data_IF_221328726445
#
_entry.id   IF_221328726445
#
_cell.length_a   1.000
_cell.length_b   1.000
_cell.length_c   1.000
_cell.angle_alpha   90.00
_cell.angle_beta   90.00
_cell.angle_gamma   90.00
#
_symmetry.space_group_name_H-M   'P 1'
#
loop_
_entity.id
_entity.type
_entity.pdbx_description
1 polymer ?
#
# COMPACT_ATOMS: atom_id res chain seq x y z
N UNK A 1 9.31 23.14 8.13
CA UNK A 1 8.52 23.80 7.93
C UNK A 1 9.28 24.55 6.10
N UNK A 2 9.76 25.68 6.17
CA UNK A 2 10.14 25.64 4.77
C UNK A 2 11.11 25.30 4.13
N UNK A 3 12.15 24.65 4.84
CA UNK A 3 13.06 23.90 4.18
C UNK A 3 12.53 22.08 3.65
N UNK A 4 11.75 21.80 4.36
CA UNK A 4 10.56 20.45 3.97
C UNK A 4 10.14 20.68 2.86
N UNK A 5 9.11 21.63 2.83
CA UNK A 5 8.89 21.99 1.10
C UNK A 5 9.54 22.71 0.14
N UNK A 6 10.54 23.03 0.59
CA UNK A 6 11.43 23.13 -0.58
C UNK A 6 12.73 21.54 -1.25
N UNK A 7 12.43 20.86 -0.10
CA UNK A 7 13.18 19.43 -0.52
C UNK A 7 12.08 18.68 -0.87
N UNK A 8 10.98 19.16 -0.76
CA UNK A 8 9.55 18.35 -1.48
C UNK A 8 9.69 18.53 -2.76
N UNK A 9 9.27 19.48 -3.28
CA UNK A 9 9.54 20.19 -4.28
C UNK A 9 10.65 19.74 -5.42
N UNK A 10 11.82 19.10 -4.89
CA UNK A 10 13.31 19.22 -5.31
C UNK A 10 13.22 17.50 -5.46
N UNK A 11 12.63 16.68 -4.80
CA UNK A 11 12.67 15.47 -4.15
C UNK A 11 11.70 14.80 -3.09
N UNK A 12 10.54 14.71 -3.79
CA UNK A 12 9.63 14.34 -3.08
C UNK A 12 10.41 12.85 -2.55
N UNK A 13 10.42 12.19 -3.16
CA UNK A 13 10.78 10.75 -2.86
C UNK A 13 11.83 10.54 -1.74
N UNK A 14 12.93 11.40 -1.73
CA UNK A 14 14.38 11.20 -0.76
C UNK A 14 13.41 12.07 0.45
N UNK A 15 12.63 13.13 0.63
CA UNK A 15 12.07 13.72 1.49
C UNK A 15 11.50 12.72 2.18
N UNK A 16 10.28 11.81 2.00
CA UNK A 16 9.84 11.01 2.24
C UNK A 16 10.51 9.92 2.41
N UNK A 17 11.53 8.85 2.00
CA UNK A 17 12.30 8.48 2.68
C UNK A 17 13.10 8.56 4.31
N UNK A 18 13.47 9.85 3.86
CA UNK A 18 13.91 10.48 5.80
C UNK A 18 12.78 10.32 6.68
N UNK A 19 11.44 11.09 6.15
CA UNK A 19 10.57 10.68 7.33
C UNK A 19 9.90 9.20 7.32
N UNK A 20 9.80 8.24 6.38
CA UNK A 20 9.77 6.86 6.89
C UNK A 20 10.88 6.25 7.67
N UNK A 21 12.49 6.88 7.48
CA UNK A 21 13.22 6.43 8.59
C UNK A 21 12.84 7.37 10.21
N UNK A 22 12.38 8.05 10.26
CA UNK A 22 12.30 8.59 11.37
C UNK A 22 10.60 8.24 12.14
N UNK A 23 9.79 7.86 11.22
CA UNK A 23 8.62 7.01 11.31
C UNK A 23 9.24 5.29 12.35
N UNK A 24 10.07 4.89 11.40
CA UNK A 24 10.98 3.30 12.11
C UNK A 24 11.06 3.32 13.11
N UNK A 25 11.91 4.56 13.99
CA UNK A 25 13.08 4.46 15.05
C UNK A 25 11.43 4.96 16.04
N UNK A 26 10.39 5.78 15.27
CA UNK A 26 9.34 6.50 16.40
C UNK A 26 8.87 4.96 17.14
N UNK A 27 8.44 3.84 15.84
CA UNK A 27 7.33 2.52 16.20
C UNK A 27 8.29 1.57 16.54
N UNK A 28 9.48 1.48 16.41
CA UNK A 28 10.46 0.65 16.71
C UNK A 28 10.45 -0.42 15.50
N UNK A 29 10.10 -0.36 14.22
CA UNK A 29 9.96 -0.73 13.34
C UNK A 29 11.05 -1.22 12.21
N UNK A 30 11.38 -2.67 11.60
CA UNK A 30 12.01 -3.15 10.22
C UNK A 30 11.22 -2.78 9.54
N UNK A 31 11.91 -2.14 8.15
CA UNK A 31 11.10 -1.71 7.16
C UNK A 31 12.71 -2.44 5.78
N UNK A 32 11.81 -2.43 5.09
CA UNK A 32 12.67 -3.13 3.48
C UNK A 32 11.96 -2.53 2.33
N UNK A 33 12.47 -1.61 1.75
CA UNK A 33 11.86 -1.35 0.14
C UNK A 33 12.09 -2.18 -0.84
N UNK A 34 10.74 -2.32 -1.28
CA UNK A 34 11.19 -3.53 -2.72
C UNK A 34 11.58 -2.62 -3.95
N UNK A 35 11.92 -1.18 -3.96
CA UNK A 35 12.29 -0.97 -4.99
C UNK A 35 11.71 0.19 -6.39
N UNK A 36 9.98 -0.22 -6.23
CA UNK A 36 9.34 0.09 -6.75
C UNK A 36 8.82 1.73 -6.92
N UNK A 37 8.48 2.52 -8.20
CA UNK A 37 8.28 3.56 -8.18
C UNK A 37 6.74 3.92 -7.94
N UNK A 38 6.53 4.92 -7.27
CA UNK A 38 4.96 5.05 -6.72
C UNK A 38 4.23 5.39 -8.33
N UNK A 39 2.95 4.83 -8.67
CA UNK A 39 2.12 4.56 -9.46
C UNK A 39 1.49 6.23 -9.97
N UNK A 40 1.39 6.84 -8.77
CA UNK A 40 0.35 8.19 -8.51
C UNK A 40 -1.24 7.59 -8.85
N UNK A 41 -1.56 8.60 -8.28
CA UNK A 41 -3.12 8.61 -8.89
C UNK A 41 -3.82 9.03 -10.31
N UNK A 42 -3.72 8.24 -11.13
CA UNK A 42 -4.39 8.91 -12.75
C UNK A 42 -6.03 8.96 -12.17
N UNK A 43 -6.78 9.57 -13.00
CA UNK A 43 -7.83 9.78 -14.05
C UNK A 43 -8.42 9.03 -14.06
N UNK A 44 -9.30 8.46 -14.08
CA UNK A 44 -10.44 7.20 -14.35
C UNK A 44 -10.53 6.98 -15.89
N UNK A 45 -9.58 5.98 -16.12
CA UNK A 45 -9.32 5.26 -17.62
C UNK A 45 -8.01 5.84 -18.09
N UNK A 46 -7.00 6.74 -17.40
CA UNK A 46 -5.81 7.24 -18.14
C UNK A 46 -4.68 5.73 -17.25
N UNK A 47 -3.54 5.61 -18.00
CA UNK A 47 -2.82 4.63 -17.67
C UNK A 47 -2.05 5.56 -16.50
N UNK A 48 -1.67 4.66 -15.92
CA UNK A 48 -0.18 4.86 -15.09
C UNK A 48 0.79 4.96 -15.42
N UNK A 49 2.19 5.97 -14.59
CA UNK A 49 3.59 5.84 -15.79
C UNK A 49 3.92 4.21 -16.24
N UNK A 50 4.73 4.13 -17.02
CA UNK A 50 4.97 2.88 -17.42
C UNK A 50 6.55 2.68 -16.77
N UNK A 51 6.40 1.45 -16.48
CA UNK A 51 7.81 0.91 -15.14
C UNK A 51 7.18 1.73 -13.58
N UNK A 52 6.15 2.21 -13.67
CA UNK A 52 5.75 1.78 -12.10
C UNK A 52 5.13 0.72 -11.41
N UNK A 53 4.76 0.38 -10.25
CA UNK A 53 4.80 -0.78 -9.69
C UNK A 53 3.19 -1.17 -9.96
N UNK A 54 2.30 -0.67 -10.49
CA UNK A 54 1.12 -1.22 -10.94
C UNK A 54 1.04 -1.14 -12.39
N UNK A 55 2.15 -0.84 -13.45
CA UNK A 55 2.41 -1.33 -14.47
C UNK A 55 3.52 -2.21 -14.70
N UNK A 56 4.16 -2.57 -13.95
CA UNK A 56 5.22 -4.01 -14.16
C UNK A 56 4.62 -5.13 -14.39
N UNK A 57 4.62 -6.42 -14.53
CA UNK A 57 4.64 -7.37 -14.51
C UNK A 57 4.96 -7.90 -13.07
N UNK A 58 3.57 -8.67 -12.56
CA UNK A 58 3.20 -9.08 -11.57
C UNK A 58 4.33 -10.41 -11.03
N UNK A 59 4.47 -11.43 -12.35
CA UNK A 59 5.66 -12.34 -12.06
C UNK A 59 6.70 -11.70 -11.88
N UNK A 60 7.31 -10.83 -12.01
CA UNK A 60 8.48 -10.19 -11.59
C UNK A 60 8.43 -9.77 -10.84
N UNK A 61 7.37 -8.77 -10.49
CA UNK A 61 7.69 -7.73 -8.65
C UNK A 61 6.87 -8.54 -7.57
N UNK A 62 6.44 -9.70 -7.42
CA UNK A 62 6.07 -10.95 -7.02
C UNK A 62 7.24 -11.53 -6.17
N UNK A 63 8.16 -11.69 -6.71
CA UNK A 63 10.04 -12.29 -6.16
C UNK A 63 10.69 -11.87 -5.32
N UNK A 64 10.40 -10.59 -5.05
CA UNK A 64 11.45 -9.30 -3.57
C UNK A 64 10.58 -9.91 -2.73
N UNK A 65 9.07 -10.29 -2.54
CA UNK A 65 8.26 -10.13 -1.83
C UNK A 65 8.14 -11.66 -1.24
N UNK A 66 8.46 -12.84 -2.23
CA UNK A 66 8.49 -14.37 -1.84
C UNK A 66 9.68 -14.41 -1.13
N UNK A 67 10.89 -13.99 -1.66
CA UNK A 67 12.70 -13.85 -0.88
C UNK A 67 11.89 -13.37 0.36
N UNK A 68 11.46 -12.48 0.74
CA UNK A 68 10.62 -11.80 1.90
C UNK A 68 10.17 -12.84 3.08
N UNK A 69 9.39 -13.54 2.70
CA UNK A 69 8.19 -14.17 3.41
C UNK A 69 9.49 -15.44 3.99
N UNK A 70 10.16 -16.00 2.75
CA UNK A 70 10.63 -17.33 2.94
C UNK A 70 12.16 -16.78 3.68
N UNK A 71 12.58 -15.45 3.94
CA UNK A 71 13.70 -15.32 4.93
C UNK A 71 13.37 -14.53 6.41
N UNK A 72 12.01 -13.86 6.30
CA UNK A 72 11.62 -13.50 7.51
C UNK A 72 10.57 -14.79 8.07
N UNK A 73 9.94 -15.38 7.68
CA UNK A 73 9.28 -16.77 8.09
C UNK A 73 8.10 -15.83 9.01
N UNK A 74 7.20 -15.40 8.56
CA UNK A 74 6.39 -14.57 9.28
C UNK A 74 4.98 -15.46 9.46
N UNK A 75 4.54 -15.69 10.89
CA UNK A 75 3.30 -16.00 10.97
C UNK A 75 2.52 -15.63 10.39
N UNK A 76 2.39 -14.51 10.32
CA UNK A 76 0.95 -13.64 10.12
C UNK A 76 1.67 -12.24 9.07
N UNK A 77 0.75 -11.96 7.91
CA UNK A 77 0.49 -11.57 6.89
C UNK A 77 -0.44 -10.61 6.73
N UNK A 78 -0.23 -9.14 6.58
CA UNK A 78 -1.25 -8.01 6.62
C UNK A 78 -0.95 -7.60 5.29
N UNK A 79 -2.01 -7.40 4.00
CA UNK A 79 -1.80 -6.56 3.15
C UNK A 79 -3.08 -5.89 2.95
N UNK A 80 -3.57 -4.76 1.46
CA UNK A 80 -4.79 -4.23 1.65
C UNK A 80 -6.15 -5.58 1.13
N UNK A 81 -6.99 -5.79 1.13
CA UNK A 81 -7.87 -6.22 0.52
C UNK A 81 -8.24 -5.64 -1.12
N UNK A 82 -9.20 -6.81 -1.78
CA UNK A 82 -9.06 -6.57 -3.48
C UNK A 82 -9.21 -5.37 -3.90
N UNK A 83 -9.91 -4.08 -3.22
CA UNK A 83 -10.15 -2.92 -3.55
C UNK A 83 -9.28 -1.73 -3.31
N UNK A 84 -7.86 -2.55 -2.33
CA UNK A 84 -7.58 -1.77 -2.00
C UNK A 84 -7.69 -0.84 -1.17
N UNK A 85 -8.66 -0.62 -0.51
CA UNK A 85 -9.86 0.29 0.77
C UNK A 85 -9.92 1.25 -0.46
N UNK A 86 -8.86 1.90 -1.08
CA UNK A 86 -9.83 3.20 -2.05
C UNK A 86 -8.80 3.02 -3.39
N UNK A 87 -9.24 3.29 -4.26
CA UNK A 87 -9.15 2.60 -5.54
C UNK A 87 -7.31 3.57 -6.71
N UNK A 88 -6.76 3.14 -5.65
CA UNK A 88 -5.38 3.76 -5.81
C UNK A 88 -4.51 2.46 -6.14
N UNK A 89 -4.11 2.63 -7.83
CA UNK A 89 -3.28 1.35 -7.77
C UNK A 89 -2.60 0.33 -7.38
N UNK A 90 -1.46 1.45 -6.48
CA UNK A 90 -0.32 0.49 -5.90
C UNK A 90 -1.10 0.10 -4.51
N UNK A 91 -2.39 0.02 -4.07
CA UNK A 91 -3.12 -0.50 -2.94
C UNK A 91 -3.60 -2.05 -3.63
N UNK A 92 -4.23 -1.87 -4.99
CA UNK A 92 -4.57 -2.89 -5.25
C UNK A 92 -3.56 -4.09 -5.73
N UNK A 93 -2.63 -3.60 -6.55
CA UNK A 93 -1.35 -4.27 -7.01
C UNK A 93 -0.64 -4.91 -5.81
N UNK A 94 -0.55 -3.93 -4.19
CA UNK A 94 -0.11 -4.75 -3.03
C UNK A 94 -0.99 -6.05 -2.39
N UNK A 95 -2.33 -5.96 -2.97
CA UNK A 95 -2.94 -7.15 -2.52
C UNK A 95 -2.36 -8.02 -3.32
N UNK A 96 -2.65 -7.95 -5.21
CA UNK A 96 -2.26 -9.00 -6.00
C UNK A 96 -1.18 -9.59 -5.12
N UNK A 97 0.32 -9.03 -5.14
CA UNK A 97 1.20 -9.53 -4.73
C UNK A 97 0.98 -10.19 -2.88
N UNK A 98 0.39 -9.42 -2.25
CA UNK A 98 0.30 -10.27 -0.83
C UNK A 98 0.05 -11.82 -0.85
N UNK A 99 -1.25 -11.54 -2.04
CA UNK A 99 -1.68 -12.91 -2.22
C UNK A 99 -0.98 -14.25 -2.26
N UNK A 100 -0.40 -13.48 -3.80
CA UNK A 100 0.08 -13.97 -5.19
C UNK A 100 1.92 -14.88 -3.42
N UNK A 101 2.35 -13.76 -2.83
CA UNK A 101 3.17 -14.06 -2.42
C UNK A 101 2.92 -15.27 -1.11
N UNK A 102 1.95 -15.35 -0.50
CA UNK A 102 1.02 -15.87 0.55
C UNK A 102 0.90 -17.76 -0.17
N UNK A 103 0.61 -18.07 -1.29
CA UNK A 103 0.60 -19.00 -2.03
C UNK A 103 2.05 -19.48 -2.26
N UNK A 104 2.55 -18.59 -2.97
CA UNK A 104 3.98 -19.35 -4.02
C UNK A 104 5.15 -19.29 -3.03
N UNK A 105 5.39 -18.50 -1.62
CA UNK A 105 6.22 -19.12 -0.53
C UNK A 105 6.36 -20.12 -0.08
N UNK A 106 5.26 -20.97 -0.27
CA UNK A 106 5.02 -21.90 0.40
C UNK A 106 5.21 -23.11 -0.39
N UNK A 107 5.38 -22.93 -2.08
CA UNK A 107 5.46 -23.40 -2.62
C UNK A 107 6.95 -24.43 -3.19
N UNK A 108 7.82 -25.71 -3.19
CA UNK A 108 8.96 -26.05 -3.01
C UNK A 108 9.23 -25.80 -5.00
N UNK A 109 8.75 -25.59 -6.16
CA UNK A 109 8.34 -25.55 -7.43
C UNK A 109 8.88 -24.39 -7.81
N UNK A 110 7.82 -22.93 -7.23
CA UNK A 110 7.92 -22.18 -7.09
C UNK A 110 9.12 -20.92 -7.01
N UNK A 111 9.77 -20.61 -7.92
CA UNK A 111 11.35 -19.48 -7.63
C UNK A 111 12.13 -20.49 -6.31
N UNK A 112 12.83 -21.47 -6.41
CA UNK A 112 13.49 -22.22 -5.58
C UNK A 112 14.77 -21.24 -5.09
N UNK A 113 15.26 -20.75 -6.00
CA UNK A 113 16.27 -20.09 -6.08
C UNK A 113 16.16 -18.67 -5.25
N UNK A 114 14.80 -18.59 -4.54
CA UNK A 114 14.16 -17.60 -3.66
C UNK A 114 14.56 -17.80 -2.08
N UNK A 115 15.06 -19.06 -1.45
CA UNK A 115 15.51 -20.06 -0.48
C UNK A 115 14.31 -20.52 -0.14
N UNK A 116 14.63 -21.18 0.86
CA UNK A 116 13.67 -22.64 1.73
C UNK A 116 11.77 -22.15 1.39
N UNK A 117 10.95 -22.89 1.38
CA UNK A 117 9.48 -22.56 1.52
C UNK A 117 9.29 -22.36 2.50
N UNK A 118 8.01 -21.81 3.18
CA UNK A 118 7.75 -21.02 4.33
C UNK A 118 6.27 -20.78 3.75
N UNK A 119 5.54 -21.37 4.20
CA UNK A 119 3.71 -21.18 4.83
C UNK A 119 3.63 -20.28 5.68
N UNK A 120 2.66 -19.46 5.35
CA UNK A 120 2.48 -18.23 6.17
C UNK A 120 1.16 -18.60 7.01
N UNK A 121 1.15 -18.89 8.21
CA UNK A 121 -0.31 -19.13 8.83
C UNK A 121 -1.95 -18.32 8.37
N UNK A 122 -1.41 -16.96 8.70
CA UNK A 122 -2.83 -16.33 8.72
C UNK A 122 -2.20 -14.78 7.80
N UNK A 123 -3.35 -14.36 6.93
CA UNK A 123 -3.79 -13.57 6.26
C UNK A 123 -4.85 -12.75 6.75
N UNK A 124 -4.47 -11.44 7.46
CA UNK A 124 -5.53 -10.63 7.32
C UNK A 124 -5.15 -9.34 6.14
N UNK A 125 -6.72 -8.67 6.13
CA UNK A 125 -6.83 -7.40 5.16
C UNK A 125 -7.10 -6.21 5.97
N UNK A 126 -6.44 -5.22 6.01
CA UNK A 126 -6.46 -4.29 6.65
C UNK A 126 -7.69 -3.56 6.02
N UNK A 127 -8.51 -2.76 6.63
CA UNK A 127 -9.73 -2.38 6.04
C UNK A 127 -9.69 -0.87 6.78
N UNK A 128 -8.81 -0.66 7.23
CA UNK A 128 -8.72 1.28 7.71
C UNK A 128 -9.48 2.01 7.04
N UNK A 129 -9.53 2.20 5.42
CA UNK A 129 -9.63 2.54 4.21
C UNK A 129 -11.05 2.27 3.98
N UNK A 130 -11.96 2.57 4.92
CA UNK A 130 -13.10 2.19 5.13
C UNK A 130 -14.14 3.67 4.99
N UNK A 131 -15.38 3.85 3.58
CA UNK A 131 -15.87 5.27 4.02
C UNK A 131 -16.79 5.21 5.17
N UNK A 132 -17.52 4.19 5.43
CA UNK A 132 -18.18 4.36 6.85
C UNK A 132 -17.89 4.97 7.72
N UNK A 133 -16.68 4.17 8.04
CA UNK A 133 -15.67 4.37 9.35
C UNK A 133 -15.34 6.19 8.79
N UNK A 134 -14.83 6.54 8.14
CA UNK A 134 -14.05 8.05 7.71
C UNK A 134 -15.43 8.66 7.21
N UNK A 135 -16.12 8.67 7.12
CA UNK A 135 -17.90 9.20 6.92
C UNK A 135 -18.27 9.39 8.68
N UNK A 136 -18.62 8.22 9.13
CA UNK A 136 -18.85 8.68 10.66
C UNK A 136 -17.52 9.55 11.60
N UNK A 137 -16.59 8.95 11.65
CA UNK A 137 -15.46 10.10 11.85
C UNK A 137 -15.67 11.69 11.79
N UNK A 138 -15.83 11.62 10.49
CA UNK A 138 -16.12 12.80 9.86
C UNK A 138 -17.55 13.73 10.19
N UNK A 139 -17.88 12.69 10.34
CA UNK A 139 -19.62 13.53 10.96
C UNK A 139 -19.35 14.02 11.85
N UNK A 140 -18.78 12.92 13.32
CA UNK A 140 -18.19 13.50 14.67
C UNK A 140 -17.10 14.75 14.74
N UNK A 141 -16.51 14.78 14.13
CA UNK A 141 -15.49 15.77 13.94
C UNK A 141 -16.25 17.34 13.38
N UNK A 142 -17.03 17.16 12.41
CA UNK A 142 -17.39 18.04 12.06
C UNK A 142 -18.95 18.97 12.46
N UNK A 143 -19.78 18.21 13.67
CA UNK A 143 -20.49 18.48 14.25
C UNK A 143 -19.93 19.57 15.17
N UNK A 144 -18.51 19.12 15.87
CA UNK A 144 -18.20 19.86 16.63
C UNK A 144 -17.44 20.97 16.33
N UNK A 145 -16.46 20.63 14.92
CA UNK A 145 -15.66 22.05 14.73
C UNK A 145 -15.91 22.40 13.25
N UNK A 146 -17.27 22.44 13.18
CA UNK A 146 -17.31 22.95 11.36
C UNK A 146 -17.21 22.08 10.15
N UNK A 147 -17.88 21.74 9.03
CA UNK A 147 -17.65 21.09 7.86
C UNK A 147 -16.03 21.64 7.49
N UNK A 148 -15.59 20.40 6.81
CA UNK A 148 -14.54 21.08 6.00
C UNK A 148 -14.35 20.73 4.28
N UNK A 149 -14.93 21.32 3.34
CA UNK A 149 -15.12 21.16 1.76
C UNK A 149 -14.50 20.19 1.26
N UNK A 150 -12.91 20.13 1.72
CA UNK A 150 -11.86 19.01 0.93
C UNK A 150 -11.88 17.57 1.57
N UNK A 151 -12.34 17.98 2.86
CA UNK A 151 -13.01 16.03 3.76
C UNK A 151 -14.09 15.83 2.54
N UNK A 152 -15.03 17.41 2.13
CA UNK A 152 -16.28 16.42 1.93
C UNK A 152 -16.12 15.78 0.59
N UNK A 153 -15.48 16.73 -0.21
CA UNK A 153 -15.00 16.13 -1.63
C UNK A 153 -14.05 14.47 -1.96
N UNK A 154 -13.31 14.39 -0.63
CA UNK A 154 -12.63 13.08 -0.67
C UNK A 154 -13.43 11.94 -0.10
N UNK A 155 -14.59 12.41 0.54
CA UNK A 155 -15.63 11.67 0.96
C UNK A 155 -16.83 10.88 -0.65
N UNK A 156 -17.09 12.18 -0.93
CA UNK A 156 -17.50 11.40 -2.30
C UNK A 156 -17.16 10.91 -3.25
N UNK A 157 -15.69 11.48 -3.43
CA UNK A 157 -14.93 10.44 -4.06
C UNK A 157 -15.03 8.94 -3.98
N UNK A 158 -14.73 9.02 -2.34
CA UNK A 158 -14.95 6.98 -1.98
C UNK A 158 -16.18 6.78 -1.92
N UNK A 159 -17.11 7.63 -2.14
CA UNK A 159 -18.96 6.82 -2.12
C UNK A 159 -18.71 6.54 -3.64
N UNK A 160 -18.92 7.08 -4.47
CA UNK A 160 -19.18 7.15 -5.91
C UNK A 160 -18.48 5.86 -6.58
N UNK A 161 -17.43 5.36 -6.12
CA UNK A 161 -16.90 4.14 -7.04
C UNK A 161 -17.87 2.54 -6.67
N UNK A 162 -18.04 1.76 -7.42
CA UNK A 162 -18.90 0.83 -6.99
C UNK A 162 -18.46 0.17 -5.76
N UNK A 163 -19.02 -0.33 -5.10
CA UNK A 163 -18.33 -1.85 -4.13
C UNK A 163 -19.03 -3.36 -5.38
N UNK A 164 -19.23 -3.20 -6.33
CA UNK A 164 -19.25 -4.13 -6.94
C UNK A 164 -17.98 -5.23 -7.24
#
# INVERSE_FOLDING_TARGET
QVADRAWAERDMAGLRHSEMRKAQQILGIRHVWLGYLDSGLPDEGDPVPAGSFADLPIEITVQPLIRLVRRLRPQVMVTYDERGGYPHPDHIRAHELGVRALREAADPAVHPELGEPWQVEKLYYDRIQNFDRFHTVYQAIAAEHGADERIERMLEMFRERPTG
#
